data_IF_212685283171
#
_entry.id   IF_212685283171
#
_cell.length_a   1.000
_cell.length_b   1.000
_cell.length_c   1.000
_cell.angle_alpha   90.00
_cell.angle_beta   90.00
_cell.angle_gamma   90.00
#
_symmetry.space_group_name_H-M   'P 1'
#
loop_
_entity.id
_entity.type
_entity.pdbx_description
1 polymer ?
#
# COMPACT_ATOMS: atom_id res chain seq x y z
N UNK A 1 38.32 49.81 -0.20
CA UNK A 1 38.64 48.70 0.80
C UNK A 1 37.25 48.10 0.58
N UNK A 2 37.72 47.10 -0.24
CA UNK A 2 38.08 45.61 -0.46
C UNK A 2 37.46 44.68 0.19
N UNK A 3 37.02 43.58 -1.24
CA UNK A 3 37.00 42.03 -0.44
C UNK A 3 36.10 41.26 0.47
N UNK A 4 35.33 40.30 0.30
CA UNK A 4 35.11 39.35 -0.87
C UNK A 4 33.47 38.38 -0.75
N UNK A 5 34.13 37.30 -1.80
CA UNK A 5 33.02 36.41 -2.19
C UNK A 5 33.28 35.53 -0.90
N UNK A 6 32.46 34.93 -0.41
CA UNK A 6 32.71 33.07 0.35
C UNK A 6 31.18 32.20 0.18
N UNK A 7 31.26 31.62 -0.88
CA UNK A 7 30.39 30.48 -1.27
C UNK A 7 30.71 29.21 0.10
N UNK A 8 30.25 28.67 0.89
CA UNK A 8 29.81 27.50 1.35
C UNK A 8 28.94 26.61 1.33
N UNK A 9 29.52 25.84 0.49
CA UNK A 9 28.25 24.14 0.85
C UNK A 9 28.81 23.76 1.90
N UNK A 10 27.14 23.48 2.37
CA UNK A 10 27.73 22.51 3.65
C UNK A 10 26.37 21.31 3.02
N UNK A 11 27.26 20.33 2.41
CA UNK A 11 26.58 19.20 2.29
C UNK A 11 26.72 18.93 3.64
N UNK A 12 25.38 18.37 4.66
CA UNK A 12 24.95 17.68 5.64
C UNK A 12 25.09 16.05 4.80
N UNK A 13 25.42 15.49 4.79
CA UNK A 13 26.18 14.24 5.50
C UNK A 13 25.19 12.89 5.55
N UNK A 14 25.62 12.11 4.54
CA UNK A 14 23.92 11.11 5.08
C UNK A 14 24.57 10.69 6.31
N UNK A 15 23.68 10.53 7.22
CA UNK A 15 22.99 9.70 8.54
C UNK A 15 22.87 8.45 7.91
N UNK A 16 23.92 7.23 7.86
CA UNK A 16 23.49 5.65 7.87
C UNK A 16 22.22 5.38 8.89
N UNK A 17 21.10 5.79 8.31
CA UNK A 17 19.91 5.37 9.24
C UNK A 17 20.44 3.36 9.26
N UNK A 18 20.79 3.76 10.98
CA UNK A 18 20.17 3.02 11.63
C UNK A 18 19.03 1.47 11.15
N UNK A 19 20.08 0.39 11.05
CA UNK A 19 18.77 -0.51 10.27
C UNK A 19 17.68 -1.18 10.56
N UNK A 20 16.99 -0.76 11.75
CA UNK A 20 15.87 -0.76 12.10
C UNK A 20 14.39 -0.88 10.93
N UNK A 21 13.36 -0.91 11.31
CA UNK A 21 12.35 -1.33 10.11
C UNK A 21 11.68 0.38 10.87
N UNK A 22 11.30 1.07 9.64
CA UNK A 22 11.09 2.49 9.92
C UNK A 22 9.57 2.45 11.21
N UNK A 23 9.40 3.35 11.49
CA UNK A 23 8.30 3.75 12.60
C UNK A 23 6.85 3.77 11.74
N UNK A 24 6.96 3.97 10.64
CA UNK A 24 5.53 3.93 10.06
C UNK A 24 5.46 2.43 9.67
N UNK A 25 6.04 1.79 9.23
CA UNK A 25 6.14 0.53 8.99
C UNK A 25 5.57 -0.68 9.90
N UNK A 26 6.53 -0.09 11.52
CA UNK A 26 5.70 -0.65 12.78
C UNK A 26 4.34 -0.46 13.15
N UNK A 27 3.46 1.28 12.99
CA UNK A 27 2.79 1.67 12.87
C UNK A 27 1.38 0.94 12.03
N UNK A 28 2.16 0.22 10.64
CA UNK A 28 1.11 -0.47 9.80
C UNK A 28 1.26 -1.62 10.29
N UNK A 29 2.43 -2.29 10.83
CA UNK A 29 2.72 -3.66 11.08
C UNK A 29 1.13 -3.94 12.06
N UNK A 30 0.76 -3.13 13.41
CA UNK A 30 -0.12 -3.47 13.93
C UNK A 30 -0.97 -3.30 13.48
N UNK A 31 -1.47 -2.30 12.42
CA UNK A 31 -2.57 -2.34 11.83
C UNK A 31 -3.15 -3.84 11.26
N UNK A 32 -2.20 -3.99 10.48
CA UNK A 32 -2.47 -4.82 9.71
C UNK A 32 -2.82 -6.59 11.00
N UNK A 33 -1.93 -6.59 12.14
CA UNK A 33 -2.15 -7.63 12.95
C UNK A 33 -3.51 -7.43 13.17
N UNK A 34 -3.63 -6.41 13.75
CA UNK A 34 -4.83 -6.42 14.62
C UNK A 34 -6.40 -6.50 13.41
N UNK A 35 -6.65 -5.91 12.23
CA UNK A 35 -7.60 -5.93 11.72
C UNK A 35 -7.55 -6.69 10.09
N UNK A 36 -6.61 -6.80 9.88
CA UNK A 36 -6.35 -7.68 8.05
C UNK A 36 -5.96 -9.02 8.62
N UNK A 37 -5.06 -9.16 9.67
CA UNK A 37 -5.13 -10.78 9.98
C UNK A 37 -6.13 -11.71 10.16
N UNK A 38 -6.91 -10.86 11.11
CA UNK A 38 -8.28 -11.48 11.54
C UNK A 38 -9.72 -11.80 10.54
N UNK A 39 -9.62 -10.96 9.26
CA UNK A 39 -9.97 -10.95 8.35
C UNK A 39 -9.62 -11.85 7.29
N UNK A 40 -8.36 -11.85 7.11
CA UNK A 40 -7.86 -12.89 6.28
C UNK A 40 -8.25 -14.65 6.81
N UNK A 41 -8.09 -14.28 7.85
CA UNK A 41 -7.66 -15.88 8.57
C UNK A 41 -9.46 -16.02 9.01
N UNK A 42 -10.15 -15.07 8.99
CA UNK A 42 -11.76 -15.50 8.80
C UNK A 42 -12.39 -16.22 7.05
N UNK A 43 -12.17 -15.26 6.34
CA UNK A 43 -12.58 -15.31 4.60
C UNK A 43 -11.96 -16.72 4.51
N UNK A 44 -10.55 -16.91 4.79
CA UNK A 44 -10.06 -18.39 5.04
C UNK A 44 -11.06 -19.75 5.47
N UNK A 45 -11.70 -19.43 6.27
CA UNK A 45 -11.78 -20.66 6.50
C UNK A 45 -13.43 -21.52 5.64
N UNK A 46 -13.57 -20.54 5.14
CA UNK A 46 -15.01 -20.79 4.10
C UNK A 46 -14.26 -21.27 2.54
N UNK A 47 -14.17 -22.29 1.83
CA UNK A 47 -13.99 -22.77 0.39
C UNK A 47 -14.30 -21.12 -0.41
N UNK A 48 -15.63 -20.76 -0.04
CA UNK A 48 -16.47 -19.97 -0.97
C UNK A 48 -15.77 -18.52 -0.77
N UNK A 49 -15.04 -18.11 0.37
CA UNK A 49 -14.33 -17.10 0.45
C UNK A 49 -12.77 -16.96 0.62
N UNK A 50 -12.07 -18.12 0.56
CA UNK A 50 -10.97 -18.18 0.24
C UNK A 50 -9.96 -17.37 -0.72
N UNK A 51 -10.40 -17.12 -1.89
CA UNK A 51 -9.83 -16.03 -2.75
C UNK A 51 -9.80 -15.04 -1.73
N UNK A 52 -11.08 -14.42 -1.11
CA UNK A 52 -10.68 -13.03 -0.76
C UNK A 52 -10.11 -12.81 0.40
N UNK A 53 -9.63 -13.92 0.86
CA UNK A 53 -8.62 -14.21 2.03
C UNK A 53 -7.41 -14.05 1.44
N UNK A 54 -6.95 -14.77 0.47
CA UNK A 54 -5.88 -14.57 -0.72
C UNK A 54 -5.61 -13.06 -1.06
N UNK A 55 -6.77 -12.67 -1.89
CA UNK A 55 -6.59 -11.55 -2.16
C UNK A 55 -6.11 -10.10 -1.19
N UNK A 56 -6.84 -10.29 -0.05
CA UNK A 56 -6.61 -9.41 0.74
C UNK A 56 -5.10 -9.53 1.44
N UNK A 57 -4.68 -10.16 1.75
CA UNK A 57 -3.07 -10.65 2.16
C UNK A 57 -2.19 -10.54 0.98
N UNK A 58 -2.15 -10.30 -0.15
CA UNK A 58 -1.60 -9.82 -0.95
C UNK A 58 -2.13 -8.63 -1.40
N UNK A 59 -3.23 -7.75 -1.53
CA UNK A 59 -3.67 -6.08 -1.28
C UNK A 59 -2.82 -5.51 -0.24
N UNK A 60 -2.93 -5.98 1.02
CA UNK A 60 -2.64 -5.60 2.66
C UNK A 60 -0.71 -5.51 2.50
N UNK A 61 -0.25 -6.97 1.97
CA UNK A 61 0.83 -7.31 2.14
C UNK A 61 1.53 -5.71 1.14
N UNK A 62 1.23 -5.67 -0.07
CA UNK A 62 1.45 -5.33 -0.87
C UNK A 62 1.76 -3.51 -0.04
N UNK A 63 0.65 -3.23 0.65
CA UNK A 63 0.42 -1.75 0.94
C UNK A 63 1.53 -1.24 1.90
N UNK A 64 2.31 -2.58 2.87
CA UNK A 64 3.62 -2.28 3.48
C UNK A 64 5.01 -2.30 2.50
N UNK A 65 5.07 -2.76 1.49
CA UNK A 65 6.22 -2.84 0.83
C UNK A 65 6.30 -1.46 0.00
N UNK A 66 4.95 -0.56 0.12
CA UNK A 66 4.82 0.74 -0.36
C UNK A 66 5.51 1.77 0.85
N UNK A 67 5.11 1.46 1.70
CA UNK A 67 5.45 1.99 3.30
C UNK A 67 6.82 2.11 3.15
N UNK A 68 7.04 1.13 2.91
CA UNK A 68 8.72 0.84 2.99
C UNK A 68 9.59 1.34 2.32
N UNK A 69 9.19 1.09 1.09
CA UNK A 69 9.71 1.86 -0.27
C UNK A 69 9.93 3.33 0.09
N UNK A 70 8.56 3.86 0.58
CA UNK A 70 8.68 4.98 0.69
C UNK A 70 9.99 6.08 1.48
N UNK A 71 9.65 5.08 2.87
CA UNK A 71 11.21 5.32 3.51
C UNK A 71 12.21 5.78 2.76
N UNK A 72 12.53 4.65 2.23
CA UNK A 72 14.04 4.95 2.06
C UNK A 72 14.25 5.21 0.10
N UNK A 73 13.30 5.50 -0.70
CA UNK A 73 13.27 5.78 -2.24
C UNK A 73 12.92 7.39 -2.09
N UNK A 74 12.94 8.13 -2.78
CA UNK A 74 12.42 8.97 -3.53
C UNK A 74 11.35 8.81 -4.40
N UNK A 75 10.06 9.84 -4.83
CA UNK A 75 8.91 9.61 -5.27
C UNK A 75 9.46 8.86 -6.40
N UNK A 76 9.32 7.74 -7.75
CA UNK A 76 9.87 8.09 -8.92
C UNK A 76 9.19 8.26 -9.83
N UNK A 77 9.70 8.43 -11.29
CA UNK A 77 8.82 8.91 -12.52
C UNK A 77 7.40 8.33 -12.10
N UNK A 78 6.32 8.90 -13.24
CA UNK A 78 5.11 8.29 -12.80
C UNK A 78 5.22 6.56 -13.74
N UNK A 79 6.05 6.25 -14.63
CA UNK A 79 5.93 5.08 -15.80
C UNK A 79 7.08 3.92 -14.59
N UNK A 80 7.92 4.41 -13.54
CA UNK A 80 8.30 3.80 -12.49
C UNK A 80 6.99 3.28 -11.61
N UNK A 81 6.42 4.09 -11.33
CA UNK A 81 5.57 4.14 -10.37
C UNK A 81 4.04 2.93 -10.99
N UNK A 82 3.79 3.27 -11.74
CA UNK A 82 3.23 2.58 -12.51
C UNK A 82 3.59 0.81 -12.43
N UNK A 83 4.92 0.48 -12.96
CA UNK A 83 5.51 -0.66 -12.64
C UNK A 83 5.50 -1.08 -11.34
N UNK A 84 6.45 0.04 -10.26
CA UNK A 84 6.19 -0.76 -8.80
C UNK A 84 4.60 -1.06 -8.68
N UNK A 85 3.37 -0.61 -8.59
CA UNK A 85 2.13 -0.87 -8.14
C UNK A 85 1.55 -2.20 -9.26
N UNK A 86 2.39 -2.68 -10.35
CA UNK A 86 1.44 -3.63 -10.90
C UNK A 86 1.41 -4.64 -10.01
N UNK A 87 1.83 -5.43 -9.00
CA UNK A 87 0.99 -6.11 -8.54
C UNK A 87 0.20 -6.28 -7.79
N UNK A 88 0.06 -4.94 -7.32
CA UNK A 88 -1.58 -4.24 -6.69
C UNK A 88 -2.55 -4.29 -7.57
N UNK A 89 -2.45 -3.58 -9.12
CA UNK A 89 -3.51 -3.68 -9.87
C UNK A 89 -3.50 -5.20 -10.49
N UNK A 90 -2.51 -6.19 -10.73
CA UNK A 90 -3.03 -7.37 -10.74
C UNK A 90 -3.88 -8.21 -9.38
N UNK A 91 -3.95 -7.74 -8.35
CA UNK A 91 -4.51 -8.31 -7.55
C UNK A 91 -6.33 -7.84 -7.77
N UNK A 92 -5.98 -6.37 -7.77
CA UNK A 92 -7.70 -5.30 -7.99
C UNK A 92 -8.31 -6.13 -9.33
N UNK A 93 -7.63 -6.55 -10.71
CA UNK A 93 -8.12 -6.90 -11.60
C UNK A 93 -8.60 -8.02 -11.36
N UNK A 94 -8.15 -9.20 -10.64
CA UNK A 94 -8.57 -10.28 -10.14
C UNK A 94 -9.69 -10.30 -9.73
N UNK A 95 -9.84 -9.38 -8.77
CA UNK A 95 -11.09 -9.29 -7.87
C UNK A 95 -12.51 -8.88 -8.56
N UNK A 96 -12.24 -8.21 -10.00
CA UNK A 96 -13.42 -8.03 -10.96
C UNK A 96 -13.76 -8.92 -12.01
N UNK A 97 -12.86 -9.96 -11.41
CA UNK A 97 -13.37 -11.31 -12.50
C UNK A 97 -14.29 -12.02 -11.82
N UNK A 98 -15.08 -12.49 -12.46
CA UNK A 98 -16.48 -13.34 -12.18
C UNK A 98 -16.02 -14.74 -11.44
N UNK A 99 -16.31 -15.00 -10.35
CA UNK A 99 -16.00 -15.82 -9.49
C UNK A 99 -17.12 -16.63 -8.76
N UNK A 100 -17.85 -17.59 -9.75
CA UNK A 100 -19.01 -18.33 -8.98
C UNK A 100 -19.02 -19.22 -7.85
N UNK A 101 -17.75 -19.36 -7.38
CA UNK A 101 -17.35 -20.12 -5.74
C UNK A 101 -17.91 -19.26 -4.63
N UNK A 102 -17.38 -17.29 -5.26
CA UNK A 102 -17.59 -16.52 -4.54
C UNK A 102 -19.00 -16.06 -4.19
N UNK A 103 -20.14 -15.91 -3.18
CA UNK A 103 -21.44 -15.17 -3.10
C UNK A 103 -20.95 -13.79 -3.75
N UNK A 104 -22.13 -13.46 -4.35
CA UNK A 104 -22.10 -12.02 -4.76
C UNK A 104 -21.64 -10.77 -4.82
N UNK A 105 -22.24 -11.34 -3.24
CA UNK A 105 -22.39 -9.71 -2.08
C UNK A 105 -20.76 -9.67 -1.64
N UNK A 106 -20.13 -10.70 -1.17
CA UNK A 106 -18.88 -10.88 -0.99
C UNK A 106 -17.89 -10.43 -1.73
N UNK A 107 -17.85 -10.70 -2.92
CA UNK A 107 -17.80 -10.78 -4.19
C UNK A 107 -17.28 -9.36 -4.49
N UNK A 108 -18.71 -8.68 -4.82
CA UNK A 108 -18.69 -6.80 -4.70
C UNK A 108 -18.65 -6.10 -4.16
N UNK A 109 -18.76 -6.31 -2.88
CA UNK A 109 -17.79 -5.76 -1.61
C UNK A 109 -16.69 -5.76 -1.52
N UNK A 110 -16.04 -6.79 -1.61
CA UNK A 110 -14.45 -6.85 -1.37
C UNK A 110 -14.05 -6.30 -2.84
N UNK A 111 -14.09 -6.70 -4.18
CA UNK A 111 -14.18 -5.49 -5.04
C UNK A 111 -13.85 -4.51 -5.42
N UNK A 112 -14.65 -3.78 -4.57
CA UNK A 112 -15.10 -2.07 -4.85
C UNK A 112 -14.18 -1.98 -3.27
N UNK A 113 -13.99 -2.59 -2.31
CA UNK A 113 -13.54 -1.96 -1.26
C UNK A 113 -12.13 -1.97 -1.17
N UNK A 114 -11.69 -3.47 -1.94
CA UNK A 114 -9.91 -3.76 -1.78
C UNK A 114 -9.39 -2.60 -3.01
N UNK A 115 -9.63 -1.50 -3.84
CA UNK A 115 -9.56 -0.40 -4.70
C UNK A 115 -8.91 0.64 -4.01
N UNK A 116 -9.32 0.76 -2.46
CA UNK A 116 -9.25 1.90 -1.39
C UNK A 116 -7.24 1.39 -0.92
N UNK A 117 -6.80 -0.12 -1.38
CA UNK A 117 -5.28 0.01 -0.91
C UNK A 117 -4.71 0.66 -1.79
N UNK A 118 -5.12 1.09 -3.01
CA UNK A 118 -4.46 2.21 -3.99
C UNK A 118 -4.45 3.43 -3.59
N UNK A 119 -4.72 4.24 -2.48
CA UNK A 119 -4.82 5.24 -2.34
C UNK A 119 -2.86 6.08 -2.19
N UNK A 120 -2.29 5.25 -2.09
CA UNK A 120 -0.79 5.96 -2.01
C UNK A 120 -0.52 6.44 -3.45
N UNK A 121 -1.00 6.15 -4.52
CA UNK A 121 -0.88 6.32 -5.93
C UNK A 121 -1.35 7.69 -6.05
N UNK A 122 -2.31 8.15 -5.32
CA UNK A 122 -3.38 9.31 -5.63
C UNK A 122 -2.02 10.57 -5.20
N UNK A 123 -2.52 11.53 -6.13
CA UNK A 123 -1.69 12.86 -6.08
C UNK A 123 -2.11 13.73 -4.67
N UNK A 124 -3.58 13.35 -4.39
CA UNK A 124 -4.28 13.60 -3.62
C UNK A 124 -4.69 13.57 -1.80
N UNK A 125 -5.86 14.17 -1.60
CA UNK A 125 -6.24 13.40 -0.15
C UNK A 125 -6.42 11.69 -0.09
N UNK A 126 -5.80 11.36 0.08
CA UNK A 126 -5.21 9.57 0.44
C UNK A 126 -7.08 9.24 1.17
N UNK A 127 -7.07 9.77 1.80
CA UNK A 127 -8.21 9.52 3.24
C UNK A 127 -9.61 9.95 2.01
N UNK A 128 -9.80 10.78 1.69
CA UNK A 128 -11.45 11.00 1.01
C UNK A 128 -11.34 9.60 0.00
N UNK A 129 -9.94 9.57 -0.92
CA UNK A 129 -10.04 8.71 -1.93
C UNK A 129 -10.81 7.10 -1.05
N UNK A 130 -9.98 6.85 -0.18
CA UNK A 130 -10.26 5.42 0.79
C UNK A 130 -11.87 5.56 1.37
N UNK A 131 -12.40 6.89 1.78
CA UNK A 131 -14.04 6.98 2.01
C UNK A 131 -14.61 6.63 1.03
N UNK A 132 -14.15 7.25 -0.12
CA UNK A 132 -14.96 7.06 -1.54
C UNK A 132 -15.27 5.67 -1.94
N UNK A 133 -14.23 4.84 -1.46
CA UNK A 133 -13.87 3.17 -1.79
C UNK A 133 -15.30 2.45 -0.64
N UNK A 134 -15.72 2.89 0.06
CA UNK A 134 -16.31 2.57 0.96
C UNK A 134 -17.26 2.50 1.49
N UNK A 135 -17.87 3.66 0.82
CA UNK A 135 -19.56 3.86 0.77
C UNK A 135 -19.99 3.41 -0.60
#
# INVERSE_FOLDING_TARGET
HAVASGSVSSGASGAAASGGVPREVEDYDQFYNEHVVPFVNAAKKSKETEAIGSWAERAWGFVRTAIFASKQSKKPADAALAKFVEPLSAVITETQKPNRTIPANHAKAFGDAVVATSWFTQGGNARAFAQDQLE
#
